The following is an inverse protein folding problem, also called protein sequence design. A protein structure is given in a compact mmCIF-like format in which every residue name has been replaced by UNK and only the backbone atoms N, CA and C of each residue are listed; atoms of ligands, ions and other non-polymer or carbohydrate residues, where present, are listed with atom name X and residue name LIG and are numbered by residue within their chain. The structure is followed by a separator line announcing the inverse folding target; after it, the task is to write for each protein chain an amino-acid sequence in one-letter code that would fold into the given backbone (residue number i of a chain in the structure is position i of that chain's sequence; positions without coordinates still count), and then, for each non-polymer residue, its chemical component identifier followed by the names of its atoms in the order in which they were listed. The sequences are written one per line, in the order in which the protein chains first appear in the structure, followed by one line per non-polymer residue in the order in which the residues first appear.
data_IF_101357316714
#
_entry.id   IF_101357316714
#
_cell.length_a   1.000
_cell.length_b   1.000
_cell.length_c   1.000
_cell.angle_alpha   90.00
_cell.angle_beta   90.00
_cell.angle_gamma   90.00
#
_symmetry.space_group_name_H-M   'P 1'
#
loop_
_entity.id
_entity.type
_entity.pdbx_description
1 polymer ?
#
# COMPACT_ATOMS: atom_id res chain seq x y z
N UNK A 1 3.93 5.14 -12.72
CA UNK A 1 4.30 3.91 -13.01
C UNK A 1 5.12 2.92 -13.75
N UNK A 2 5.20 3.39 -14.96
CA UNK A 2 5.97 3.20 -16.12
C UNK A 2 7.88 3.08 -15.36
N UNK A 3 7.95 3.83 -14.67
CA UNK A 3 9.47 3.95 -14.36
C UNK A 3 9.52 2.98 -12.69
N UNK A 4 8.41 2.92 -11.93
CA UNK A 4 8.56 1.29 -11.05
C UNK A 4 9.10 0.86 -11.58
N UNK A 5 8.35 -0.04 -12.86
CA UNK A 5 8.75 -1.09 -13.25
C UNK A 5 10.05 -1.13 -13.64
N UNK A 6 10.53 -0.15 -14.55
CA UNK A 6 11.69 0.03 -14.90
C UNK A 6 13.18 -0.16 -14.14
N UNK A 7 12.63 0.56 -12.74
CA UNK A 7 13.51 0.83 -11.86
C UNK A 7 13.69 -0.94 -10.85
N UNK A 8 12.79 -1.42 -10.63
CA UNK A 8 12.55 -2.64 -9.93
C UNK A 8 12.59 -3.43 -10.63
N UNK A 9 12.89 -4.00 -12.08
CA UNK A 9 12.65 -4.80 -12.56
C UNK A 9 11.97 -6.00 -12.40
N UNK A 10 10.63 -5.43 -11.55
CA UNK A 10 9.80 -6.13 -11.73
C UNK A 10 9.06 -6.98 -13.83
N UNK A 11 8.89 -7.92 -13.90
CA UNK A 11 8.63 -8.12 -15.39
C UNK A 11 7.06 -7.58 -15.60
N UNK A 12 7.24 -6.94 -16.53
CA UNK A 12 6.14 -6.14 -17.33
C UNK A 12 4.49 -7.09 -17.53
N UNK A 13 5.26 -8.57 -17.83
CA UNK A 13 4.33 -9.94 -17.95
C UNK A 13 4.60 -10.99 -17.02
N UNK A 14 4.15 -10.62 -15.58
CA UNK A 14 3.88 -11.28 -14.53
C UNK A 14 2.56 -11.54 -14.98
N UNK A 15 1.99 -12.40 -16.11
CA UNK A 15 0.70 -13.19 -15.45
C UNK A 15 0.79 -13.84 -14.30
N UNK A 16 -0.27 -13.47 -13.60
CA UNK A 16 -0.72 -14.43 -12.32
C UNK A 16 -0.62 -15.43 -12.47
N UNK A 17 -0.06 -16.51 -11.94
CA UNK A 17 0.36 -17.86 -11.34
C UNK A 17 0.13 -18.42 -9.97
N UNK A 18 -1.01 -19.71 -9.96
CA UNK A 18 -1.26 -20.20 -8.96
C UNK A 18 0.39 -20.60 -8.50
N UNK A 19 0.76 -19.92 -7.07
CA UNK A 19 1.48 -21.07 -6.17
C UNK A 19 1.65 -22.26 -6.27
N UNK A 20 2.52 -22.94 -5.69
CA UNK A 20 2.95 -24.54 -6.34
C UNK A 20 3.37 -24.81 -4.94
N UNK A 21 3.04 -25.92 -4.51
CA UNK A 21 4.29 -26.95 -2.96
C UNK A 21 4.08 -25.82 -1.70
N UNK A 22 5.78 -25.84 -0.79
CA UNK A 22 5.61 -25.01 -0.01
C UNK A 22 5.53 -23.41 -0.16
N UNK A 23 5.54 -23.09 -1.35
CA UNK A 23 5.07 -21.59 -1.28
C UNK A 23 3.53 -21.38 -0.96
N UNK A 24 2.24 -22.44 -1.93
CA UNK A 24 1.42 -21.84 -1.29
C UNK A 24 0.56 -22.45 -0.08
N UNK A 25 1.33 -23.60 0.73
CA UNK A 25 1.28 -23.57 1.98
C UNK A 25 1.42 -22.23 3.07
N UNK A 26 2.61 -21.70 2.64
CA UNK A 26 3.43 -20.98 3.42
C UNK A 26 2.47 -19.57 3.12
N UNK A 27 1.71 -19.43 2.08
CA UNK A 27 0.83 -18.16 1.89
C UNK A 27 -0.46 -18.55 2.32
N UNK A 28 -0.81 -19.64 2.56
CA UNK A 28 -2.23 -20.01 3.60
C UNK A 28 -2.10 -19.58 4.94
N UNK A 29 -0.80 -20.32 5.43
CA UNK A 29 -0.45 -19.95 6.32
C UNK A 29 -0.30 -17.88 7.12
N UNK A 30 -0.20 -17.28 5.64
CA UNK A 30 0.03 -16.05 5.86
C UNK A 30 -1.39 -14.93 6.20
N UNK A 31 -2.43 -15.66 4.87
CA UNK A 31 -3.29 -15.41 4.72
C UNK A 31 -3.97 -15.12 6.03
N UNK A 32 -3.90 -16.93 6.68
CA UNK A 32 -4.57 -17.19 7.98
C UNK A 32 -4.30 -15.77 8.82
N UNK A 33 -3.34 -15.67 9.33
CA UNK A 33 -2.65 -14.61 10.32
C UNK A 33 -3.08 -13.43 9.75
N UNK A 34 -3.30 -12.85 8.56
CA UNK A 34 -3.90 -11.57 8.31
C UNK A 34 -5.28 -11.67 8.35
N UNK A 35 -6.28 -12.31 8.02
CA UNK A 35 -7.08 -11.94 8.42
C UNK A 35 -7.55 -12.37 10.40
N UNK A 36 -7.00 -13.21 10.65
CA UNK A 36 -6.45 -13.05 12.37
C UNK A 36 -6.11 -11.60 12.95
N UNK A 37 -5.45 -10.83 12.28
CA UNK A 37 -5.58 -9.30 12.81
C UNK A 37 -6.51 -8.82 12.32
N UNK A 38 -6.99 -8.92 11.66
CA UNK A 38 -8.71 -8.41 10.71
C UNK A 38 -9.87 -8.31 11.92
N UNK A 39 -10.05 -9.72 11.99
CA UNK A 39 -10.61 -10.56 13.44
C UNK A 39 -10.33 -9.44 14.52
N UNK A 40 -9.09 -9.75 15.20
CA UNK A 40 -8.95 -8.97 16.38
C UNK A 40 -8.63 -7.20 16.27
N UNK A 41 -8.32 -6.87 15.30
CA UNK A 41 -8.52 -5.30 14.80
C UNK A 41 -10.32 -5.00 15.28
N UNK A 42 -10.70 -5.54 14.54
CA UNK A 42 -12.69 -5.50 14.36
C UNK A 42 -13.02 -6.36 16.05
N UNK A 43 -12.31 -6.69 16.88
CA UNK A 43 -12.91 -6.86 18.28
C UNK A 43 -12.72 -5.93 18.93
N UNK A 44 -11.54 -5.38 19.05
CA UNK A 44 -10.78 -4.17 19.88
C UNK A 44 -11.60 -2.88 19.30
N UNK A 45 -12.12 -2.86 18.36
CA UNK A 45 -13.17 -1.55 18.03
C UNK A 45 -14.37 -1.37 18.49
N UNK A 46 -14.95 -3.42 18.12
CA UNK A 46 -15.99 -3.33 19.03
C UNK A 46 -15.84 -2.67 20.67
N UNK A 47 -15.08 -3.39 20.95
CA UNK A 47 -14.88 -3.42 22.96
C UNK A 47 -14.44 -1.81 23.05
N UNK A 48 -13.73 -1.19 22.17
CA UNK A 48 -14.24 0.46 22.75
C UNK A 48 -15.04 1.15 22.14
N UNK A 49 -16.42 0.33 22.45
CA UNK A 49 -17.38 1.53 22.13
C UNK A 49 -17.53 2.26 20.74
N UNK A 50 -16.68 1.42 19.46
CA UNK A 50 -16.81 2.18 18.42
C UNK A 50 -16.07 3.96 18.29
N UNK A 51 -15.37 3.89 19.51
CA UNK A 51 -15.08 5.78 20.03
C UNK A 51 -14.03 6.05 18.50
N UNK A 52 -12.88 4.81 18.67
CA UNK A 52 -11.65 4.44 18.07
C UNK A 52 -11.63 3.78 16.45
N UNK A 53 -11.82 4.40 15.49
CA UNK A 53 -11.72 4.05 14.40
C UNK A 53 -10.96 3.62 13.80
N UNK A 54 -9.52 4.27 14.51
CA UNK A 54 -8.20 3.57 13.83
C UNK A 54 -8.60 2.04 13.57
N UNK A 55 -8.67 1.40 14.97
CA UNK A 55 -8.93 -0.30 15.03
C UNK A 55 -9.85 -0.71 13.41
N UNK A 56 -10.77 0.04 13.29
CA UNK A 56 -12.38 -0.16 12.28
C UNK A 56 -11.02 -0.01 11.00
N UNK A 57 -10.35 0.64 10.85
CA UNK A 57 -9.47 1.27 9.77
C UNK A 57 -8.50 0.08 9.00
N UNK A 58 -7.94 -0.36 10.45
CA UNK A 58 -6.98 -1.77 10.31
C UNK A 58 -7.76 -3.45 10.04
N UNK A 59 -8.63 -3.36 10.39
CA UNK A 59 -10.04 -4.20 10.06
C UNK A 59 -9.97 -4.26 8.52
N UNK A 60 -10.70 -3.00 8.22
CA UNK A 60 -10.81 -2.99 7.03
C UNK A 60 -9.46 -3.57 5.74
N UNK A 61 -8.24 -2.48 5.92
CA UNK A 61 -7.51 -2.83 5.06
C UNK A 61 -6.59 -4.01 5.20
N UNK A 62 -7.01 -5.15 6.63
CA UNK A 62 -5.98 -6.15 6.58
C UNK A 62 -7.25 -7.33 6.04
N UNK A 63 -8.31 -7.32 5.80
CA UNK A 63 -9.77 -8.02 5.13
C UNK A 63 -9.32 -7.84 3.93
N UNK A 64 -9.19 -6.63 3.47
CA UNK A 64 -8.99 -6.69 1.90
C UNK A 64 -7.12 -7.28 1.36
N UNK A 65 -6.38 -6.80 2.13
CA UNK A 65 -5.04 -7.37 1.68
C UNK A 65 -4.93 -9.01 2.08
N UNK A 66 -6.05 -9.64 2.63
CA UNK A 66 -6.07 -11.33 2.76
C UNK A 66 -6.77 -11.86 1.47
N UNK A 67 -7.83 -11.33 0.92
CA UNK A 67 -8.36 -11.23 -0.18
C UNK A 67 -7.75 -11.05 -1.70
N UNK A 68 -6.91 -10.10 -1.52
CA UNK A 68 -5.93 -10.13 -2.39
C UNK A 68 -4.41 -10.95 -2.60
N UNK A 69 -4.35 -11.60 -1.42
CA UNK A 69 -3.07 -12.14 -1.17
C UNK A 69 -3.76 -13.67 -1.51
N UNK A 70 -5.42 -13.70 -1.46
CA UNK A 70 -5.89 -15.09 -1.72
C UNK A 70 -5.88 -15.37 -2.91
N UNK A 71 -6.67 -14.48 -3.92
CA UNK A 71 -6.32 -14.30 -5.63
C UNK A 71 -5.00 -14.46 -6.14
N UNK A 72 -4.01 -13.56 -5.62
CA UNK A 72 -2.46 -13.69 -6.11
C UNK A 72 -1.69 -15.57 -5.77
N UNK A 73 -2.38 -15.72 -4.25
CA UNK A 73 -1.75 -17.02 -4.43
C UNK A 73 -2.65 -18.46 -4.83
N UNK A 74 -3.83 -18.35 -5.67
CA UNK A 74 -4.81 -18.88 -6.28
C UNK A 74 -4.35 -19.31 -7.95
N UNK A 75 -3.93 -17.72 -8.30
CA UNK A 75 -3.54 -17.31 -9.51
C UNK A 75 -5.04 -17.14 -10.03
N UNK A 76 -6.50 -16.49 -9.16
CA UNK A 76 -7.03 -15.94 -9.69
C UNK A 76 -6.93 -14.28 -10.07
N UNK A 77 -6.72 -13.97 -11.55
CA UNK A 77 -7.01 -12.57 -11.67
C UNK A 77 -8.34 -11.93 -10.53
N UNK A 78 -9.67 -12.09 -11.80
CA UNK A 78 -10.54 -11.42 -11.08
C UNK A 78 -10.72 -11.28 -9.27
N UNK A 79 -10.14 -12.38 -8.64
CA UNK A 79 -10.59 -12.37 -7.32
C UNK A 79 -9.55 -11.26 -6.68
N UNK A 80 -7.63 -11.66 -7.48
CA UNK A 80 -7.13 -10.46 -7.60
C UNK A 80 -6.93 -9.02 -7.39
N UNK A 81 -8.03 -8.97 -8.73
CA UNK A 81 -8.11 -7.73 -9.02
C UNK A 81 -9.55 -7.35 -8.31
N UNK A 82 -10.37 -7.71 -7.31
CA UNK A 82 -11.65 -7.60 -6.85
C UNK A 82 -10.79 -6.78 -5.40
N UNK A 83 -9.71 -7.97 -4.71
CA UNK A 83 -9.07 -7.54 -3.56
C UNK A 83 -8.59 -6.44 -3.29
N UNK A 84 -7.57 -6.14 -4.68
CA UNK A 84 -6.47 -5.10 -4.97
C UNK A 84 -7.68 -3.57 -5.04
N UNK A 85 -8.69 -3.37 -5.43
CA UNK A 85 -9.37 -2.57 -5.82
C UNK A 85 -10.17 -2.05 -4.21
N UNK A 86 -10.55 -3.12 -3.53
CA UNK A 86 -11.31 -3.07 -2.28
C UNK A 86 -9.82 -2.43 -1.58
N UNK A 87 -8.60 -3.07 -1.27
CA UNK A 87 -8.01 -2.47 -0.56
C UNK A 87 -7.46 -1.48 -0.81
N UNK A 88 -7.41 -0.37 -2.09
CA UNK A 88 -7.39 0.53 -2.36
C UNK A 88 -8.11 1.35 -2.00
N UNK A 89 -9.51 0.98 -2.01
CA UNK A 89 -10.57 1.97 -1.99
C UNK A 89 -10.51 2.35 0.04
N UNK A 90 -10.66 0.90 0.74
CA UNK A 90 -10.48 1.61 2.34
C UNK A 90 -9.47 2.08 2.10
N UNK A 91 -7.99 1.95 2.00
CA UNK A 91 -6.73 2.95 1.58
C UNK A 91 -7.26 4.74 1.73
N UNK A 92 -7.40 4.65 0.52
CA UNK A 92 -8.00 5.68 0.20
C UNK A 92 -9.01 6.50 0.75
N UNK A 93 -10.24 5.55 1.31
CA UNK A 93 -11.09 5.97 2.22
C UNK A 93 -10.62 6.63 3.65
N UNK A 94 -9.59 5.97 4.17
CA UNK A 94 -9.23 5.96 5.37
C UNK A 94 -8.29 7.56 5.34
N UNK A 95 -7.21 7.85 3.99
CA UNK A 95 -7.18 9.03 4.27
C UNK A 95 -7.69 10.03 3.84
N UNK A 96 -8.80 10.13 3.36
CA UNK A 96 -9.79 10.90 3.37
C UNK A 96 -11.06 11.38 5.05
N UNK A 97 -10.66 10.41 5.55
CA UNK A 97 -11.08 10.36 6.96
C UNK A 97 -10.26 10.97 8.06
N UNK A 98 -8.95 11.17 7.82
CA UNK A 98 -8.11 11.24 8.46
C UNK A 98 -7.17 12.99 7.98
N UNK A 99 -7.94 13.42 6.88
CA UNK A 99 -7.31 14.38 5.80
C UNK A 99 -6.20 14.90 5.42
N UNK A 100 -6.13 13.59 5.23
CA UNK A 100 -4.29 13.16 4.44
C UNK A 100 -4.37 13.46 3.32
N UNK A 101 -3.52 14.49 2.36
CA UNK A 101 -3.33 14.70 1.54
C UNK A 101 -2.85 13.80 0.41
N UNK A 102 -3.22 12.44 0.32
CA UNK A 102 -2.88 11.48 -0.68
C UNK A 102 -2.21 12.05 -1.87
N UNK A 103 -2.36 12.48 -2.46
CA UNK A 103 -1.99 12.86 -3.99
C UNK A 103 0.01 13.43 -3.33
N UNK A 104 0.05 14.05 -2.84
CA UNK A 104 1.23 15.21 -2.00
C UNK A 104 2.14 14.01 -1.66
N UNK A 105 1.41 12.98 -0.68
CA UNK A 105 2.19 12.07 -0.11
C UNK A 105 2.28 11.17 -1.25
N UNK A 106 1.59 10.41 -2.50
CA UNK A 106 2.51 9.46 -2.98
C UNK A 106 3.04 10.32 -3.82
N UNK A 107 3.09 11.53 -4.76
CA UNK A 107 4.33 12.01 -5.64
C UNK A 107 5.94 12.41 -4.91
N UNK A 108 5.57 12.44 -3.07
CA UNK A 108 6.83 12.87 -2.39
C UNK A 108 7.01 11.53 -2.17
N UNK A 109 6.25 10.14 -1.98
CA UNK A 109 6.78 8.83 -1.84
C UNK A 109 7.63 8.51 -3.65
N UNK A 110 6.70 8.83 -4.67
CA UNK A 110 7.55 8.34 -5.69
C UNK A 110 8.43 8.99 -6.04
N UNK A 111 8.71 10.50 -6.16
CA UNK A 111 10.00 11.10 -6.22
C UNK A 111 11.23 10.31 -5.32
N UNK A 112 10.85 10.24 -4.08
CA UNK A 112 12.02 9.57 -3.21
C UNK A 112 11.89 7.78 -3.79
N UNK A 113 11.32 7.49 -4.26
CA UNK A 113 11.64 6.09 -4.49
C UNK A 113 12.53 6.04 -6.28
N UNK A 114 11.86 6.97 -6.56
CA UNK A 114 12.32 6.88 -8.00
C UNK A 114 14.48 7.75 -8.16
N UNK A 115 14.18 8.33 -6.55
CA UNK A 115 16.19 8.22 -6.66
C UNK A 115 16.80 7.33 -5.82
N UNK A 116 16.14 6.13 -5.60
CA UNK A 116 16.83 4.82 -4.59
C UNK A 116 17.71 4.11 -6.02
N UNK A 117 18.72 4.08 -5.45
CA UNK A 117 19.36 2.99 -6.20
C UNK A 117 19.52 1.49 -5.85
N UNK A 118 18.89 0.74 -5.94
CA UNK A 118 18.94 -0.68 -4.97
C UNK A 118 20.08 -1.40 -5.57
N UNK A 119 20.21 -1.32 -7.12
CA UNK A 119 21.13 -2.13 -7.55
C UNK A 119 22.03 -1.07 -8.67
N UNK A 120 23.34 -1.46 -8.75
CA UNK A 120 24.33 -0.95 -9.32
C UNK A 120 23.83 -0.99 -10.60
N UNK A 121 24.13 0.11 -11.50
CA UNK A 121 23.41 -0.20 -13.21
C UNK A 121 24.37 -1.07 -14.14
N UNK A 122 25.23 -0.99 -13.58
CA UNK A 122 26.71 -1.84 -14.50
C UNK A 122 26.31 -3.59 -14.12
N UNK A 123 26.38 -3.52 -13.24
CA UNK A 123 26.80 -4.76 -12.60
C UNK A 123 25.66 -5.19 -12.32
N UNK A 124 24.07 -4.91 -11.91
CA UNK A 124 23.39 -5.42 -11.16
C UNK A 124 23.05 -5.93 -9.82
N UNK A 125 24.43 -5.10 -8.96
CA UNK A 125 24.74 -6.18 -7.86
C UNK A 125 23.52 -5.26 -6.43
N UNK A 126 22.90 -5.95 -5.86
CA UNK A 126 22.19 -4.66 -5.11
C UNK A 126 23.11 -4.17 -3.97
N UNK A 127 23.02 -3.24 -4.03
CA UNK A 127 23.59 -1.78 -3.13
C UNK A 127 23.36 -2.02 -2.17
N UNK A 128 23.96 -1.46 -0.54
CA UNK A 128 23.86 -1.91 0.07
C UNK A 128 23.51 -0.60 1.00
N UNK A 129 23.24 0.64 0.04
CA UNK A 129 22.76 1.92 0.31
C UNK A 129 21.77 2.00 -0.55
N UNK A 130 21.12 3.25 -0.38
CA UNK A 130 20.46 3.76 -1.27
C UNK A 130 20.38 4.47 -2.47
N UNK A 131 22.13 4.67 -2.49
CA UNK A 131 22.75 5.53 -3.72
C UNK A 131 23.05 6.93 -2.90
N UNK A 132 23.56 7.96 -3.59
CA UNK A 132 24.75 9.08 -3.21
C UNK A 132 23.68 10.21 -3.51
N UNK A 133 22.57 9.82 -4.26
CA UNK A 133 21.77 10.81 -4.53
C UNK A 133 20.37 11.05 -4.20
N UNK A 134 20.26 9.88 -3.25
CA UNK A 134 18.55 9.16 -2.64
C UNK A 134 18.42 10.27 -1.26
N UNK A 135 17.46 10.75 -0.87
CA UNK A 135 17.19 11.53 -0.32
C UNK A 135 15.50 10.93 0.42
N UNK A 136 15.47 11.28 1.68
CA UNK A 136 14.26 10.63 2.42
C UNK A 136 13.41 11.67 1.86
N UNK A 137 11.61 10.70 2.03
CA UNK A 137 10.67 11.83 1.34
C UNK A 137 10.28 12.82 2.40
N UNK A 138 10.27 14.07 1.90
CA UNK A 138 10.22 15.12 2.27
C UNK A 138 8.68 15.34 2.98
N UNK A 139 8.06 14.16 3.76
CA UNK A 139 6.19 14.60 3.61
C UNK A 139 6.22 15.93 5.07
N UNK A 140 7.33 16.34 5.80
CA UNK A 140 6.52 18.10 5.84
C UNK A 140 6.15 19.15 5.12
N UNK A 141 6.80 19.07 3.87
CA UNK A 141 6.29 19.94 2.90
C UNK A 141 5.31 19.37 2.13
N UNK A 142 5.37 17.89 2.28
CA UNK A 142 4.06 17.40 1.06
C UNK A 142 2.41 17.78 1.81
N UNK A 143 2.96 17.43 3.18
CA UNK A 143 1.55 17.25 4.19
C UNK A 143 1.33 19.25 4.21
N UNK A 144 2.19 20.13 4.18
CA UNK A 144 1.96 21.65 4.27
C UNK A 144 1.27 21.72 3.04
N UNK A 145 2.06 21.33 1.56
CA UNK A 145 0.97 22.45 0.35
C UNK A 145 -0.18 21.29 0.14
N UNK A 146 -0.19 20.26 0.56
CA UNK A 146 -1.40 19.36 0.52
C UNK A 146 -2.73 20.06 1.34
N UNK A 147 -2.57 20.24 2.33
CA UNK A 147 -2.97 21.25 3.55
C UNK A 147 -3.89 22.74 2.72
N UNK A 148 -2.95 23.28 2.73
CA UNK A 148 -3.09 24.55 1.80
C UNK A 148 -4.07 24.78 0.59
N UNK A 149 -3.75 23.40 -0.04
CA UNK A 149 -5.03 23.26 -1.37
C UNK A 149 -6.28 22.65 -0.51
N UNK A 150 -6.37 21.56 -0.02
CA UNK A 150 -7.69 21.10 0.96
C UNK A 150 -8.15 22.77 1.72
N UNK A 151 -7.94 23.78 1.86
CA UNK A 151 -7.97 24.66 2.59
C UNK A 151 -8.81 25.11 1.62
N UNK A 152 -8.33 26.03 0.19
CA UNK A 152 -8.52 26.22 -0.85
C UNK A 152 -9.73 25.74 -1.69
N UNK A 153 -9.97 24.73 -1.69
CA UNK A 153 -10.88 23.62 -2.17
C UNK A 153 -12.37 23.96 -1.67
N UNK A 154 -11.90 23.89 -0.01
CA UNK A 154 -13.35 24.34 1.17
C UNK A 154 -13.63 26.14 0.85
N UNK A 155 -13.19 26.77 0.62
CA UNK A 155 -13.64 27.89 0.25
C UNK A 155 -14.55 28.29 -0.54
N UNK A 156 -14.44 27.71 -1.74
CA UNK A 156 -14.84 27.69 -3.10
C UNK A 156 -16.16 26.79 -3.29
N UNK A 157 -16.69 25.96 -2.05
CA UNK A 157 -17.80 25.66 -1.94
C UNK A 157 -18.63 26.07 -1.03
N UNK A 158 -18.22 27.04 -0.10
CA UNK A 158 -19.28 27.70 0.51
C UNK A 158 -19.16 29.23 -0.47
#
# INVERSE_FOLDING_TARGET
IYDFHRKHQFPHSLFLKANRGISKIVMKVLIKYTLRIAKVAFKYWKLTGKQNESFYRFHLMSEELAELMTGINEGDELQASDGLGDLLYVVIGTSVAYWLPTDEIIQEVCKSNLLKAPRDPITNVRLRNKGKDWRPPNFKEALEKGRIRLISERQIRC
#
